data_IF_668360649474
#
_entry.id   IF_668360649474
#
_cell.length_a   1.000
_cell.length_b   1.000
_cell.length_c   1.000
_cell.angle_alpha   90.00
_cell.angle_beta   90.00
_cell.angle_gamma   90.00
#
_symmetry.space_group_name_H-M   'P 1'
#
loop_
_entity.id
_entity.type
_entity.pdbx_description
1 polymer ?
#
# COMPACT_ATOMS: atom_id res chain seq x y z
N UNK A 1 -38.57 5.96 6.62
CA UNK A 1 -37.40 5.24 5.98
C UNK A 1 -38.30 3.66 6.34
N UNK A 2 -38.97 3.55 4.77
CA UNK A 2 -40.01 1.70 4.74
C UNK A 2 -39.70 0.94 3.76
N UNK A 3 -38.55 1.41 3.00
CA UNK A 3 -37.76 0.29 2.44
C UNK A 3 -36.12 -0.49 2.77
N UNK A 4 -36.40 -1.47 3.18
CA UNK A 4 -35.20 -1.87 3.12
C UNK A 4 -33.85 -1.72 2.91
N UNK A 5 -32.82 -2.30 3.02
CA UNK A 5 -31.33 -2.04 1.75
C UNK A 5 -31.79 -2.47 0.72
N UNK A 6 -32.39 -3.04 0.24
CA UNK A 6 -33.13 -3.37 -0.80
C UNK A 6 -33.44 -2.24 -2.08
N UNK A 7 -33.55 -1.09 -1.21
CA UNK A 7 -33.72 0.17 -2.22
C UNK A 7 -32.93 1.18 -2.24
N UNK A 8 -31.73 0.54 -2.26
CA UNK A 8 -30.53 1.16 -2.41
C UNK A 8 -29.42 0.22 -3.68
N UNK A 9 -30.33 -0.94 -4.13
CA UNK A 9 -29.62 -1.76 -5.27
C UNK A 9 -29.65 -1.07 -6.43
N UNK A 10 -28.52 -1.17 -6.81
CA UNK A 10 -29.06 -0.34 -8.33
C UNK A 10 -29.45 -1.64 -9.30
N UNK A 11 -29.73 -2.83 -9.28
CA UNK A 11 -30.26 -4.00 -9.95
C UNK A 11 -29.53 -5.33 -9.95
N UNK A 12 -27.88 -4.68 -9.73
CA UNK A 12 -27.04 -6.07 -9.77
C UNK A 12 -26.48 -6.31 -8.31
N UNK A 13 -27.03 -6.02 -7.36
CA UNK A 13 -27.10 -6.74 -5.90
C UNK A 13 -25.66 -5.34 -5.38
N UNK A 14 -25.84 -4.49 -5.78
CA UNK A 14 -24.58 -3.03 -5.25
C UNK A 14 -25.24 -2.23 -5.12
N UNK A 15 -24.67 -1.41 -4.33
CA UNK A 15 -25.15 0.23 -4.45
C UNK A 15 -24.95 1.40 -5.31
N UNK A 16 -25.50 1.93 -6.21
CA UNK A 16 -24.77 2.65 -7.56
C UNK A 16 -24.71 4.16 -6.60
N UNK A 17 -23.12 4.59 -6.68
CA UNK A 17 -22.71 6.04 -6.20
C UNK A 17 -22.46 6.91 -7.54
N UNK A 18 -22.18 8.26 -6.96
CA UNK A 18 -21.49 9.14 -7.67
C UNK A 18 -19.95 9.22 -7.27
N UNK A 19 -18.95 9.89 -8.01
CA UNK A 19 -17.75 10.39 -7.89
C UNK A 19 -17.42 10.49 -6.39
N UNK A 20 -18.32 10.89 -5.48
CA UNK A 20 -18.22 11.17 -4.43
C UNK A 20 -18.81 10.42 -3.42
N UNK A 21 -18.78 9.05 -3.67
CA UNK A 21 -19.36 7.83 -3.03
C UNK A 21 -20.71 8.57 -2.05
N UNK A 22 -21.96 9.27 -2.73
CA UNK A 22 -23.18 9.70 -2.56
C UNK A 22 -24.18 8.59 -3.06
N UNK A 23 -25.04 7.93 -3.08
CA UNK A 23 -25.72 6.90 -3.37
C UNK A 23 -27.06 7.79 -4.82
N UNK A 24 -27.07 7.04 -5.81
CA UNK A 24 -27.79 7.94 -6.93
C UNK A 24 -29.02 7.99 -6.62
N UNK A 25 -29.99 8.91 -6.86
CA UNK A 25 -31.17 9.48 -6.24
C UNK A 25 -31.42 9.63 -4.59
N UNK A 26 -30.35 9.43 -3.99
CA UNK A 26 -30.76 9.72 -2.39
C UNK A 26 -29.48 10.86 -2.02
N UNK A 27 -29.17 11.80 -1.65
CA UNK A 27 -28.13 13.09 -1.51
C UNK A 27 -28.19 12.61 -0.18
N UNK A 28 -28.80 12.25 0.61
CA UNK A 28 -28.41 11.98 2.04
C UNK A 28 -27.99 10.50 2.59
N UNK A 29 -27.21 9.64 1.31
CA UNK A 29 -27.07 8.36 1.67
C UNK A 29 -25.51 8.40 1.23
N UNK A 30 -24.71 7.87 1.89
CA UNK A 30 -23.05 7.38 1.03
C UNK A 30 -22.87 6.14 1.13
N UNK A 31 -22.32 4.98 0.39
CA UNK A 31 -21.95 4.10 0.76
C UNK A 31 -20.50 4.21 -0.01
N UNK A 32 -19.25 3.07 0.70
CA UNK A 32 -18.41 3.09 0.44
C UNK A 32 -17.78 0.86 0.12
N UNK A 33 -16.67 0.96 0.51
CA UNK A 33 -16.19 -0.53 -0.15
C UNK A 33 -17.66 -1.35 -0.87
N UNK A 34 -16.81 -2.33 -0.81
CA UNK A 34 -17.36 -3.83 -1.30
C UNK A 34 -18.83 -3.82 -1.71
N UNK A 35 -19.77 -3.06 -1.42
CA UNK A 35 -21.07 -2.51 -1.29
C UNK A 35 -21.17 -2.10 -2.71
N UNK A 36 -20.67 -1.31 -3.02
CA UNK A 36 -20.22 -1.18 -3.94
C UNK A 36 -19.81 -1.99 -5.06
N UNK A 37 -18.35 -2.29 -5.42
CA UNK A 37 -17.89 -3.48 -6.20
C UNK A 37 -16.74 -4.13 -4.96
N UNK A 38 -16.62 -5.16 -4.82
CA UNK A 38 -15.41 -5.64 -4.45
C UNK A 38 -14.18 -5.51 -5.01
N UNK A 39 -13.50 -5.76 -4.08
CA UNK A 39 -11.79 -4.62 -4.39
C UNK A 39 -10.91 -4.85 -3.62
N UNK A 40 -9.73 -4.03 -3.09
CA UNK A 40 -8.43 -4.28 -2.55
C UNK A 40 -9.27 -3.70 -1.01
N UNK A 41 -8.55 -4.03 0.21
CA UNK A 41 -8.75 -3.58 1.24
C UNK A 41 -8.77 -1.76 0.80
N UNK A 42 -7.26 -1.84 0.43
CA UNK A 42 -6.95 0.08 0.25
C UNK A 42 -7.90 0.69 -0.61
N UNK A 43 -8.63 0.05 -1.25
CA UNK A 43 -9.81 0.97 -2.50
C UNK A 43 -11.30 1.08 -1.68
N UNK A 44 -11.37 0.06 -0.53
CA UNK A 44 -12.20 0.13 0.45
C UNK A 44 -11.92 1.04 1.44
N UNK A 45 -10.95 1.16 1.93
CA UNK A 45 -10.60 2.88 2.81
C UNK A 45 -10.33 4.15 2.09
N UNK A 46 -9.98 3.73 0.81
CA UNK A 46 -10.13 5.01 0.02
C UNK A 46 -11.83 5.33 0.15
N UNK A 47 -12.46 4.71 -0.19
CA UNK A 47 -14.09 4.91 -0.21
C UNK A 47 -14.23 5.29 0.65
N UNK A 48 -14.21 4.91 1.77
CA UNK A 48 -14.55 5.58 3.17
C UNK A 48 -14.04 6.81 3.61
N UNK A 49 -13.19 6.97 2.95
CA UNK A 49 -12.04 8.49 3.09
C UNK A 49 -12.46 9.11 2.57
N UNK A 50 -13.02 9.17 1.38
CA UNK A 50 -13.70 10.07 0.16
C UNK A 50 -15.31 10.46 0.78
N UNK A 51 -16.42 9.65 1.31
CA UNK A 51 -17.76 9.24 1.65
C UNK A 51 -17.34 10.19 2.67
N UNK A 52 -16.66 10.20 3.80
CA UNK A 52 -16.22 11.17 5.22
C UNK A 52 -16.11 12.47 4.44
N UNK A 53 -15.06 12.48 3.40
CA UNK A 53 -14.97 14.09 3.84
C UNK A 53 -16.51 14.30 2.63
N UNK A 54 -16.81 14.09 1.89
CA UNK A 54 -17.95 14.00 1.68
C UNK A 54 -19.44 14.71 2.16
N UNK A 55 -19.47 13.71 3.20
CA UNK A 55 -20.45 13.77 4.33
C UNK A 55 -20.44 15.42 5.36
N UNK A 56 -18.99 15.62 4.88
CA UNK A 56 -18.30 16.62 6.09
C UNK A 56 -18.39 17.97 5.13
N UNK A 57 -18.57 18.08 3.55
CA UNK A 57 -19.30 18.81 3.07
C UNK A 57 -20.73 19.25 2.96
N UNK A 58 -21.28 18.16 2.69
CA UNK A 58 -22.75 17.96 2.70
C UNK A 58 -23.10 19.01 4.17
N UNK A 59 -22.75 18.55 5.14
CA UNK A 59 -23.68 18.99 6.39
C UNK A 59 -22.74 20.27 7.02
N UNK A 60 -22.11 21.16 5.65
CA UNK A 60 -21.75 21.93 6.15
C UNK A 60 -22.15 23.39 5.07
N UNK A 61 -22.56 22.48 3.96
CA UNK A 61 -23.26 23.16 2.93
C UNK A 61 -22.29 23.88 1.94
N UNK A 62 -20.90 23.26 2.05
CA UNK A 62 -19.97 23.91 0.58
C UNK A 62 -19.90 22.57 -0.33
N UNK A 63 -19.73 23.47 -1.66
CA UNK A 63 -19.58 22.28 -2.56
C UNK A 63 -18.32 21.44 -2.34
N UNK A 64 -18.47 20.45 -2.76
CA UNK A 64 -17.73 19.41 -2.83
C UNK A 64 -16.67 19.73 -3.96
N UNK A 65 -15.49 19.94 -3.56
CA UNK A 65 -14.23 20.13 -5.07
C UNK A 65 -14.04 18.55 -5.14
N UNK A 66 -13.33 18.77 -6.89
CA UNK A 66 -12.77 17.68 -7.33
C UNK A 66 -11.31 17.52 -6.72
N UNK A 67 -11.62 16.61 -5.63
CA UNK A 67 -10.10 15.71 -5.42
C UNK A 67 -9.19 15.75 -6.28
N UNK A 68 -7.75 16.64 -6.07
CA UNK A 68 -6.79 16.37 -6.47
C UNK A 68 -6.29 15.09 -7.24
N UNK A 69 -6.05 14.53 -8.35
CA UNK A 69 -5.10 13.38 -9.16
C UNK A 69 -4.37 13.07 -8.01
N UNK A 70 -3.69 12.06 -7.64
CA UNK A 70 -2.84 11.44 -6.75
C UNK A 70 -2.07 11.29 -8.11
N UNK A 71 -0.69 12.20 -8.49
CA UNK A 71 0.55 11.36 -8.98
C UNK A 71 0.53 10.24 -8.61
N UNK A 72 0.30 9.04 -9.16
CA UNK A 72 0.41 7.78 -9.14
C UNK A 72 1.56 7.44 -9.78
N UNK A 73 2.86 7.72 -9.03
CA UNK A 73 4.04 7.32 -10.12
C UNK A 73 4.73 6.28 -9.63
N UNK A 74 4.12 5.70 -10.91
CA UNK A 74 4.60 4.12 -10.57
C UNK A 74 6.03 3.82 -10.79
N UNK A 75 7.01 3.29 -9.45
CA UNK A 75 8.22 2.74 -9.64
C UNK A 75 8.34 2.40 -11.12
N UNK A 76 9.45 2.85 -11.88
CA UNK A 76 9.75 2.33 -13.41
C UNK A 76 11.13 2.05 -13.04
N UNK A 77 11.82 0.98 -13.15
CA UNK A 77 13.03 0.24 -12.86
C UNK A 77 14.03 0.62 -14.64
N UNK A 78 13.49 0.57 -15.54
CA UNK A 78 13.91 0.78 -16.82
C UNK A 78 14.56 2.30 -16.85
N UNK A 79 13.75 3.07 -16.39
CA UNK A 79 13.77 4.90 -16.02
C UNK A 79 14.72 5.14 -14.80
N UNK A 80 14.78 4.64 -13.96
CA UNK A 80 15.67 4.47 -12.66
C UNK A 80 17.04 4.50 -13.36
N UNK A 81 17.20 2.85 -14.45
CA UNK A 81 18.53 2.56 -14.26
C UNK A 81 19.43 3.66 -15.33
N UNK A 82 17.95 3.82 -16.64
CA UNK A 82 18.54 4.62 -16.97
C UNK A 82 19.16 6.03 -16.85
N UNK A 83 18.43 6.48 -15.54
CA UNK A 83 18.65 8.08 -14.65
C UNK A 83 20.34 7.87 -14.37
N UNK A 84 20.86 6.72 -14.20
CA UNK A 84 21.97 6.38 -13.43
C UNK A 84 22.83 5.98 -14.29
N UNK A 85 22.69 5.83 -15.52
CA UNK A 85 23.54 5.36 -16.72
C UNK A 85 23.72 3.85 -16.56
N UNK A 86 22.76 2.80 -16.35
CA UNK A 86 22.94 1.44 -15.95
C UNK A 86 22.08 1.01 -17.04
N UNK A 87 21.73 1.77 -18.40
CA UNK A 87 20.63 0.73 -19.19
C UNK A 87 21.07 -0.43 -19.37
N UNK A 88 20.28 -1.86 -19.44
CA UNK A 88 20.35 -2.88 -19.85
C UNK A 88 21.18 -2.97 -21.24
N UNK A 89 22.24 -4.34 -21.32
CA UNK A 89 22.89 -4.15 -22.91
C UNK A 89 21.79 -4.69 -24.14
N UNK A 90 21.15 -4.26 -25.36
CA UNK A 90 20.70 -5.15 -26.26
C UNK A 90 20.32 -6.69 -26.15
N UNK A 91 19.58 -7.33 -25.96
CA UNK A 91 19.96 -8.67 -26.33
C UNK A 91 19.88 -9.54 -27.89
N UNK A 92 20.98 -10.18 -27.87
CA UNK A 92 21.26 -10.81 -29.16
C UNK A 92 20.77 -12.30 -29.32
N UNK A 93 19.99 -11.90 -30.14
CA UNK A 93 18.81 -13.61 -29.90
C UNK A 93 19.97 -14.53 -30.37
N UNK A 94 19.50 -15.68 -29.14
CA UNK A 94 20.42 -17.04 -29.57
C UNK A 94 20.49 -17.57 -28.51
N UNK A 95 20.74 -19.11 -28.26
CA UNK A 95 21.01 -19.58 -27.46
C UNK A 95 22.09 -19.43 -26.09
N UNK A 96 21.92 -19.33 -24.83
CA UNK A 96 22.81 -18.20 -24.22
C UNK A 96 22.27 -19.38 -22.80
N UNK A 97 23.54 -19.93 -22.10
CA UNK A 97 23.92 -20.40 -21.50
C UNK A 97 24.27 -20.19 -19.67
N UNK A 98 22.62 -19.43 -19.32
CA UNK A 98 22.14 -18.85 -17.83
C UNK A 98 22.86 -16.76 -18.40
N UNK A 99 21.93 -15.85 -17.59
CA UNK A 99 22.00 -14.96 -17.21
C UNK A 99 22.65 -14.14 -16.26
N UNK A 100 23.19 -14.99 -15.54
CA UNK A 100 23.61 -14.41 -13.98
C UNK A 100 24.38 -13.30 -13.96
N UNK A 101 25.14 -12.88 -15.17
CA UNK A 101 26.81 -12.44 -16.21
C UNK A 101 26.09 -11.56 -16.72
N UNK A 102 24.98 -12.08 -17.53
CA UNK A 102 24.11 -10.73 -18.60
C UNK A 102 24.03 -9.65 -18.49
N UNK A 103 24.68 -8.66 -18.40
CA UNK A 103 24.43 -7.43 -18.57
C UNK A 103 22.95 -7.12 -19.60
N UNK A 104 22.16 -7.51 -20.57
CA UNK A 104 20.73 -7.46 -21.26
C UNK A 104 20.00 -7.92 -20.37
N UNK A 105 20.25 -8.70 -18.87
CA UNK A 105 19.18 -9.45 -18.13
C UNK A 105 19.36 -8.75 -16.98
N UNK A 106 17.68 -8.73 -16.24
CA UNK A 106 17.44 -7.93 -14.96
C UNK A 106 17.01 -9.07 -14.30
N UNK A 107 18.46 -9.88 -13.19
CA UNK A 107 17.86 -10.35 -12.24
C UNK A 107 18.28 -10.09 -10.80
N UNK A 108 16.99 -9.18 -10.65
CA UNK A 108 15.95 -9.79 -9.24
C UNK A 108 15.03 -8.76 -9.09
N UNK A 109 14.22 -8.55 -10.08
CA UNK A 109 13.09 -7.02 -10.44
C UNK A 109 12.23 -7.44 -11.23
N UNK A 110 11.82 -9.00 -11.05
CA UNK A 110 10.61 -9.29 -12.00
C UNK A 110 9.37 -9.15 -10.85
N UNK A 111 8.70 -8.55 -10.94
CA UNK A 111 7.09 -8.48 -10.05
C UNK A 111 6.74 -9.48 -9.59
N UNK A 112 7.21 -10.26 -8.95
CA UNK A 112 6.75 -11.92 -9.01
C UNK A 112 5.06 -11.73 -8.07
N UNK A 113 4.87 -10.97 -7.81
CA UNK A 113 3.65 -10.68 -6.84
C UNK A 113 2.18 -11.19 -7.46
N UNK A 114 2.64 -11.45 -9.39
CA UNK A 114 1.27 -12.36 -9.79
C UNK A 114 1.60 -13.86 -9.50
N UNK A 115 2.46 -14.47 -9.22
CA UNK A 115 2.94 -15.93 -9.21
C UNK A 115 3.22 -16.45 -8.23
N UNK A 116 3.91 -15.54 -7.10
CA UNK A 116 4.41 -16.20 -6.17
C UNK A 116 3.81 -15.25 -4.69
N UNK A 117 2.77 -15.56 -4.24
CA UNK A 117 2.58 -14.71 -2.35
C UNK A 117 2.72 -15.48 -1.59
N UNK A 118 3.89 -14.89 -0.98
CA UNK A 118 4.59 -15.67 0.29
C UNK A 118 3.88 -15.32 1.78
N UNK A 119 3.00 -16.42 1.99
CA UNK A 119 2.10 -16.03 3.49
C UNK A 119 2.79 -15.61 4.35
N UNK A 120 2.40 -15.22 5.70
CA UNK A 120 3.51 -14.32 6.74
C UNK A 120 3.87 -15.58 7.15
N UNK A 121 3.11 -16.57 7.52
CA UNK A 121 3.79 -17.61 7.90
C UNK A 121 5.32 -18.33 7.60
N UNK A 122 5.54 -18.47 6.22
CA UNK A 122 5.94 -18.96 5.47
C UNK A 122 7.24 -17.66 5.00
N UNK A 123 7.47 -16.48 5.75
CA UNK A 123 8.39 -15.81 5.70
C UNK A 123 9.69 -16.06 6.86
N UNK A 124 10.60 -16.06 6.66
CA UNK A 124 11.60 -16.49 8.00
C UNK A 124 11.75 -15.41 8.61
N UNK A 125 11.23 -14.93 9.98
CA UNK A 125 10.96 -13.62 10.39
C UNK A 125 12.40 -13.88 11.63
N UNK A 126 13.88 -14.73 11.47
CA UNK A 126 14.43 -15.09 12.02
C UNK A 126 15.62 -14.44 12.22
N UNK A 127 15.91 -13.31 11.26
CA UNK A 127 16.41 -12.01 10.95
C UNK A 127 15.82 -10.64 12.00
N UNK A 128 14.69 -10.72 12.51
CA UNK A 128 13.70 -9.60 13.26
C UNK A 128 13.94 -10.06 14.66
N UNK A 129 13.82 -8.98 15.29
CA UNK A 129 13.69 -9.44 16.55
C UNK A 129 12.45 -8.95 16.52
N UNK A 130 11.70 -9.70 17.68
CA UNK A 130 9.99 -9.52 18.07
C UNK A 130 10.60 -7.93 18.89
N UNK A 131 9.11 -7.07 18.12
CA UNK A 131 9.05 -6.13 18.87
C UNK A 131 7.38 -6.09 18.93
N UNK A 132 7.17 -5.91 20.65
CA UNK A 132 5.80 -5.69 20.20
C UNK A 132 5.13 -4.92 19.52
N UNK A 133 3.71 -4.47 19.01
CA UNK A 133 2.96 -3.87 18.01
C UNK A 133 2.27 -2.83 19.07
N UNK A 134 2.49 -1.34 18.37
CA UNK A 134 2.24 0.18 19.50
C UNK A 134 0.47 0.05 19.55
N UNK A 135 -0.15 -0.62 20.04
CA UNK A 135 -1.67 -0.76 20.51
C UNK A 135 -2.15 0.94 21.00
N UNK A 136 -2.74 1.38 19.82
CA UNK A 136 -3.24 2.64 19.91
C UNK A 136 -4.25 2.84 21.45
N UNK A 137 -4.07 3.61 22.14
CA UNK A 137 -5.43 4.12 23.33
C UNK A 137 -6.61 4.48 21.96
N UNK A 138 -7.68 4.02 23.40
CA UNK A 138 -8.80 3.87 23.07
C UNK A 138 -10.00 4.98 23.55
N UNK A 139 -10.62 5.79 23.43
CA UNK A 139 -11.58 6.63 24.29
C UNK A 139 -12.12 5.67 24.97
N UNK A 140 -12.64 5.41 25.94
CA UNK A 140 -13.98 5.15 26.11
C UNK A 140 -15.23 5.87 26.60
N UNK A 141 -16.18 5.16 26.09
CA UNK A 141 -17.43 6.05 26.57
C UNK A 141 -18.74 5.06 27.12
N UNK A 142 -19.29 5.75 28.13
CA UNK A 142 -20.09 5.03 28.52
C UNK A 142 -21.56 4.98 27.86
N UNK A 143 -22.22 4.12 27.44
CA UNK A 143 -23.79 4.03 27.40
C UNK A 143 -24.25 5.10 27.21
N UNK A 144 -24.64 5.80 28.20
CA UNK A 144 -25.43 7.43 28.29
C UNK A 144 -24.56 8.38 27.95
N UNK A 145 -23.52 8.69 28.10
CA UNK A 145 -22.44 9.30 27.42
C UNK A 145 -22.21 9.45 25.76
N UNK A 146 -22.99 8.22 24.86
CA UNK A 146 -22.50 7.79 23.57
C UNK A 146 -23.47 9.43 22.76
N UNK A 147 -24.76 9.61 23.04
CA UNK A 147 -25.25 10.56 22.15
C UNK A 147 -24.78 11.14 22.84
N UNK A 148 -24.22 12.21 21.20
CA UNK A 148 -24.14 14.04 21.41
C UNK A 148 -22.61 14.07 21.68
N UNK A 149 -22.28 12.65 21.67
CA UNK A 149 -20.18 12.76 21.59
C UNK A 149 -20.02 12.74 20.24
N UNK A 150 -18.54 14.03 19.97
CA UNK A 150 -18.18 13.48 18.14
C UNK A 150 -16.70 13.67 19.01
N UNK A 151 -16.03 12.98 20.05
CA UNK A 151 -15.20 12.91 20.15
C UNK A 151 -14.70 11.53 19.66
N UNK A 152 -12.64 11.64 19.50
CA UNK A 152 -12.38 10.39 18.50
C UNK A 152 -12.02 9.23 19.17
N UNK A 153 -12.44 8.39 19.21
CA UNK A 153 -12.59 6.98 19.81
C UNK A 153 -10.90 5.90 19.99
N UNK A 154 -10.48 6.47 18.08
CA UNK A 154 -9.12 5.93 18.21
C UNK A 154 -8.16 6.67 18.39
N UNK A 155 -7.33 7.32 19.76
CA UNK A 155 -6.19 7.92 19.65
C UNK A 155 -5.49 7.94 18.24
N UNK A 156 -5.32 8.97 17.35
CA UNK A 156 -3.83 8.91 16.88
C UNK A 156 -2.44 8.70 17.09
N UNK A 157 -1.74 8.37 16.78
CA UNK A 157 -0.36 8.32 17.35
C UNK A 157 0.18 9.19 17.13
N UNK A 158 1.00 10.08 18.23
CA UNK A 158 1.83 10.83 17.83
C UNK A 158 2.98 10.82 16.83
N UNK A 159 3.19 12.36 16.51
CA UNK A 159 4.38 11.72 15.23
C UNK A 159 5.54 11.01 15.70
N UNK A 160 6.35 10.91 17.43
CA UNK A 160 7.06 10.35 17.55
C UNK A 160 6.75 8.51 17.49
N UNK A 161 5.63 8.27 17.89
CA UNK A 161 4.62 6.86 17.92
C UNK A 161 4.47 6.31 16.16
N UNK A 162 4.37 6.91 15.65
CA UNK A 162 4.08 6.81 13.84
C UNK A 162 5.17 6.77 13.50
N UNK A 163 6.57 7.75 13.42
CA UNK A 163 7.56 6.94 12.68
C UNK A 163 8.30 5.47 13.61
N UNK A 164 7.87 5.44 14.92
CA UNK A 164 8.24 4.52 15.56
C UNK A 164 8.31 2.73 14.83
N UNK A 165 6.70 3.32 14.79
CA UNK A 165 5.83 1.97 13.88
C UNK A 165 6.16 1.59 12.21
N UNK A 166 6.49 3.04 12.04
CA UNK A 166 7.55 3.29 10.45
C UNK A 166 8.78 2.19 10.03
N UNK A 167 9.26 2.64 11.56
CA UNK A 167 10.75 1.40 11.28
C UNK A 167 10.71 -0.39 11.91
N UNK A 168 9.33 -0.41 12.50
CA UNK A 168 8.92 -2.30 12.15
C UNK A 168 8.57 -2.65 10.79
N UNK A 169 8.33 -1.69 10.07
CA UNK A 169 7.94 -1.98 8.14
C UNK A 169 9.12 -2.98 8.03
N UNK A 170 8.38 -3.98 7.34
CA UNK A 170 8.87 -5.17 6.49
C UNK A 170 9.07 -4.59 5.34
N UNK A 171 10.12 -4.45 4.34
CA UNK A 171 9.71 -3.92 2.85
C UNK A 171 9.40 -5.89 1.62
N UNK A 172 8.42 -5.17 1.54
CA UNK A 172 7.13 -6.19 0.57
C UNK A 172 8.01 -6.55 -0.68
N UNK A 173 9.10 -6.01 -1.02
CA UNK A 173 9.53 -6.81 -2.56
C UNK A 173 10.95 -6.09 -2.75
N UNK A 174 11.17 -4.91 -2.57
CA UNK A 174 12.69 -5.10 -2.93
C UNK A 174 13.85 -4.59 -1.96
N UNK A 175 15.26 -4.28 -2.09
CA UNK A 175 16.65 -4.50 -1.27
C UNK A 175 16.36 -3.03 -0.84
N UNK A 176 16.22 -3.10 -0.03
CA UNK A 176 16.10 -1.76 1.19
C UNK A 176 17.32 -0.91 1.90
N UNK A 177 18.48 -1.69 1.06
CA UNK A 177 19.65 -1.49 2.12
C UNK A 177 20.22 -1.88 3.56
N UNK A 178 19.19 -3.10 4.24
CA UNK A 178 19.38 -3.07 5.64
C UNK A 178 20.70 -4.04 6.21
N UNK A 179 21.17 -4.53 4.90
CA UNK A 179 22.82 -5.01 5.34
C UNK A 179 22.36 -6.73 5.99
N UNK A 180 21.09 -7.04 6.16
CA UNK A 180 20.80 -8.43 6.75
C UNK A 180 21.57 -9.45 6.30
N UNK A 181 21.66 -9.78 4.77
CA UNK A 181 22.14 -10.39 4.01
C UNK A 181 23.25 -10.87 3.55
N UNK A 182 24.07 -9.35 4.02
CA UNK A 182 25.55 -9.07 4.17
C UNK A 182 26.23 -9.75 5.59
N UNK A 183 25.22 -9.32 6.56
CA UNK A 183 26.20 -9.89 7.86
C UNK A 183 25.86 -10.97 8.05
N UNK A 184 24.72 -11.42 7.67
CA UNK A 184 23.81 -13.15 7.78
C UNK A 184 24.68 -13.67 7.02
N UNK A 185 25.52 -13.73 5.87
CA UNK A 185 26.16 -15.13 4.61
C UNK A 185 27.69 -15.28 6.03
N UNK A 186 27.46 -16.27 6.05
CA UNK A 186 28.69 -16.87 6.48
C UNK A 186 29.49 -17.13 5.43
N UNK A 187 29.03 -17.51 4.05
CA UNK A 187 30.14 -17.53 3.08
C UNK A 187 30.40 -16.61 2.43
N UNK A 188 30.65 -15.06 2.75
CA UNK A 188 30.81 -14.11 2.09
C UNK A 188 30.17 -14.16 0.55
N UNK A 189 29.13 -14.80 0.12
CA UNK A 189 28.20 -15.11 -1.19
C UNK A 189 27.67 -13.81 -1.77
N UNK A 190 27.72 -13.10 -0.64
CA UNK A 190 26.47 -11.77 -0.72
C UNK A 190 27.99 -10.52 -0.97
N UNK A 191 27.82 -9.67 -1.72
CA UNK A 191 28.71 -8.63 -1.94
C UNK A 191 27.97 -7.27 -2.03
N UNK A 192 28.42 -5.98 -1.82
CA UNK A 192 27.56 -4.69 -1.98
C UNK A 192 28.45 -4.21 -3.89
N UNK A 193 27.10 -3.61 -4.25
CA UNK A 193 27.16 -3.63 -5.59
C UNK A 193 28.66 -2.01 -5.62
N UNK A 194 29.25 -2.06 -6.09
CA UNK A 194 29.96 -0.89 -6.07
C UNK A 194 29.43 0.70 -6.17
N UNK A 195 29.61 1.57 -5.63
CA UNK A 195 28.84 2.50 -5.46
C UNK A 195 28.70 3.71 -6.84
N UNK A 196 29.43 3.01 -7.77
CA UNK A 196 28.91 3.62 -9.11
C UNK A 196 27.81 3.05 -10.02
N UNK A 197 27.42 1.78 -9.32
CA UNK A 197 26.58 0.85 -10.27
C UNK A 197 25.35 0.80 -9.54
N UNK A 198 25.50 1.55 -7.95
CA UNK A 198 23.91 1.13 -7.23
C UNK A 198 22.48 1.74 -7.97
N UNK A 199 21.62 1.38 -8.04
CA UNK A 199 20.51 1.55 -8.31
C UNK A 199 19.09 1.02 -7.01
N UNK A 200 18.27 2.13 -7.29
CA UNK A 200 17.40 1.31 -6.27
C UNK A 200 17.06 -0.31 -6.48
N UNK A 201 16.99 -0.56 -5.23
CA UNK A 201 16.98 -2.12 -5.14
C UNK A 201 18.10 -3.27 -5.42
N UNK A 202 19.15 -2.52 -6.53
CA UNK A 202 21.01 -3.25 -6.39
C UNK A 202 21.44 -2.73 -5.77
N UNK A 203 21.55 -3.27 -5.02
CA UNK A 203 22.29 -2.52 -3.45
C UNK A 203 23.28 -4.24 -2.92
N UNK A 204 23.14 -5.13 -3.07
CA UNK A 204 23.97 -6.45 -3.17
C UNK A 204 23.70 -7.44 -4.34
N UNK A 205 24.79 -7.88 -4.84
CA UNK A 205 24.47 -9.25 -5.33
C UNK A 205 25.41 -10.40 -4.56
N UNK A 206 24.99 -11.41 -5.74
CA UNK A 206 25.86 -13.04 -5.14
C UNK A 206 26.60 -13.16 -6.06
#
# INVERSE_FOLDING_TARGET
LGGGLESLDNGKGYIGTDAMYRVKGKPKHFAGGDVIRPHLLTTAIGHGRIAAESIDHFLNGSPVDKRPKVDVHHFNLLRELHQRALDPEPYSAGQTRGTSSAKYAIHNYEDRSASQIIPHSDLFKGHFKYEARGRRDEVHIEGDKVLGNFEERIKGLTEEQAINEGKRCMSCGMCFECDNCVIFCPQTAVKRVPKKERAVGRYVYT
#
